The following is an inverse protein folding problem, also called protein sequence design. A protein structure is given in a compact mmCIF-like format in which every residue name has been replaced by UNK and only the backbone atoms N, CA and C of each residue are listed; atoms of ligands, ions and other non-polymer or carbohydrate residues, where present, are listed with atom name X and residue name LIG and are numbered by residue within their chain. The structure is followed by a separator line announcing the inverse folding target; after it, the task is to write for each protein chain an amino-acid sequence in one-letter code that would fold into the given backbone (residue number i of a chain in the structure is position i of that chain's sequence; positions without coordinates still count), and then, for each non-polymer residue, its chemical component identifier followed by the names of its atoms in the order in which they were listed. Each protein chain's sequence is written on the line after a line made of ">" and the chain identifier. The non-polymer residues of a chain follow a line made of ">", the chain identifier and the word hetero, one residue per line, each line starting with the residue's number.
data_IF_038419907737
#
_entry.id   IF_038419907737
#
_cell.length_a   1.000
_cell.length_b   1.000
_cell.length_c   1.000
_cell.angle_alpha   90.00
_cell.angle_beta   90.00
_cell.angle_gamma   90.00
#
_symmetry.space_group_name_H-M   'P 1'
#
loop_
_entity.id
_entity.type
_entity.pdbx_description
1 polymer ?
#
# COMPACT_ATOMS: atom_id res chain seq x y z
N UNK A 1 -12.41 34.44 18.99
CA UNK A 1 -12.19 34.20 17.75
C UNK A 1 -10.94 33.27 17.84
N UNK A 2 -10.76 31.69 17.66
CA UNK A 2 -10.06 30.71 18.47
C UNK A 2 -9.51 30.64 17.22
N UNK A 3 -7.95 30.10 16.84
CA UNK A 3 -7.56 30.24 15.72
C UNK A 3 -7.93 28.62 15.59
N UNK A 4 -7.45 27.94 14.10
CA UNK A 4 -7.67 26.82 13.95
C UNK A 4 -6.38 26.17 14.54
N UNK A 5 -6.06 25.19 15.30
CA UNK A 5 -4.75 24.29 15.18
C UNK A 5 -4.80 24.04 13.87
N UNK A 6 -3.67 23.94 13.35
CA UNK A 6 -2.89 23.32 11.78
C UNK A 6 -2.30 22.14 12.80
N UNK A 7 -2.63 20.75 12.15
CA UNK A 7 -2.11 19.45 12.44
C UNK A 7 -0.71 19.40 11.89
N UNK A 8 0.11 19.85 12.61
CA UNK A 8 1.25 19.22 12.44
C UNK A 8 1.94 18.18 12.99
N UNK A 9 2.43 16.93 12.93
CA UNK A 9 2.48 16.05 13.28
C UNK A 9 4.02 16.20 13.66
N UNK A 10 4.46 16.88 14.84
CA UNK A 10 5.86 17.10 15.41
C UNK A 10 5.24 16.01 16.79
N UNK A 11 6.51 15.45 16.91
CA UNK A 11 6.36 14.86 18.38
C UNK A 11 6.99 15.59 19.09
N UNK A 12 5.75 16.58 19.70
CA UNK A 12 6.39 17.94 20.46
C UNK A 12 5.98 17.57 21.51
N UNK A 13 7.92 17.58 22.31
CA UNK A 13 7.75 17.16 23.66
C UNK A 13 7.45 18.14 25.00
N UNK A 14 6.37 17.76 25.24
CA UNK A 14 5.63 19.06 26.82
C UNK A 14 6.57 19.26 27.64
N UNK A 15 6.94 20.27 27.76
CA UNK A 15 7.57 21.19 29.15
C UNK A 15 7.63 20.60 30.33
N UNK A 16 6.82 19.71 30.41
CA UNK A 16 6.85 18.83 31.90
C UNK A 16 7.25 17.54 31.91
N UNK A 17 7.82 17.14 30.57
CA UNK A 17 8.70 15.91 30.05
C UNK A 17 7.63 14.77 29.87
N UNK A 18 6.44 15.64 29.62
CA UNK A 18 5.53 14.14 28.94
C UNK A 18 6.15 14.07 27.40
N UNK A 19 6.54 13.04 26.67
CA UNK A 19 6.83 12.52 25.86
C UNK A 19 5.78 12.74 24.94
N UNK A 20 4.66 12.89 24.93
CA UNK A 20 3.61 12.57 23.79
C UNK A 20 2.23 13.52 24.46
N UNK A 21 2.25 14.57 23.84
CA UNK A 21 0.86 15.90 24.36
C UNK A 21 -0.50 15.06 23.65
N UNK A 22 0.07 14.57 22.52
CA UNK A 22 -1.50 13.97 21.64
C UNK A 22 -0.96 12.66 20.93
N UNK A 23 -1.47 11.66 20.06
CA UNK A 23 -1.01 10.90 19.41
C UNK A 23 -2.36 11.23 18.39
N UNK A 24 -1.74 11.61 17.21
CA UNK A 24 -2.78 12.01 16.33
C UNK A 24 -3.16 10.18 15.55
N UNK A 25 -4.52 10.22 15.74
CA UNK A 25 -5.38 9.12 14.92
C UNK A 25 -4.78 8.69 13.81
N UNK A 26 -4.72 7.58 13.49
CA UNK A 26 -3.78 6.73 12.63
C UNK A 26 -2.91 6.68 12.30
N UNK A 27 -1.81 6.13 10.83
CA UNK A 27 -0.92 6.12 11.05
C UNK A 27 -0.44 7.35 10.11
N UNK A 28 0.98 7.57 10.96
CA UNK A 28 2.25 8.93 10.10
C UNK A 28 2.53 8.57 8.78
N UNK A 29 2.00 7.41 9.06
CA UNK A 29 2.81 6.83 6.81
C UNK A 29 1.08 7.56 5.93
N UNK A 30 0.88 8.17 5.61
CA UNK A 30 -0.07 8.61 4.69
C UNK A 30 -0.18 7.11 3.86
N UNK A 31 -1.45 6.92 3.38
CA UNK A 31 -2.02 5.59 2.69
C UNK A 31 -0.90 5.61 1.56
N UNK A 32 -0.15 4.52 1.55
CA UNK A 32 0.41 3.81 0.49
C UNK A 32 -0.42 3.23 -0.38
N UNK A 33 -1.91 3.70 -1.00
CA UNK A 33 -2.66 2.69 -1.38
C UNK A 33 -2.78 2.41 -2.97
N UNK A 34 -1.66 3.44 -3.15
CA UNK A 34 -2.19 3.27 -4.76
C UNK A 34 -0.13 3.19 -5.38
N UNK A 35 0.82 3.00 -4.71
CA UNK A 35 2.29 3.01 -4.93
C UNK A 35 3.18 1.74 -5.15
N UNK A 36 2.40 0.47 -4.09
CA UNK A 36 2.87 -0.47 -3.37
C UNK A 36 3.41 -1.91 -4.43
N UNK A 37 4.38 -2.32 -4.45
CA UNK A 37 4.95 -3.42 -5.41
C UNK A 37 4.17 -4.58 -4.64
N UNK A 38 4.17 -5.64 -6.01
CA UNK A 38 3.22 -6.97 -4.97
C UNK A 38 4.11 -8.10 -5.63
N UNK A 39 4.52 -8.84 -4.86
CA UNK A 39 5.13 -10.51 -5.46
C UNK A 39 4.32 -11.55 -6.23
N UNK A 40 5.32 -11.16 -7.47
CA UNK A 40 4.49 -12.53 -8.62
C UNK A 40 4.47 -14.05 -7.48
N UNK A 41 3.36 -14.31 -7.87
CA UNK A 41 3.50 -15.91 -6.93
C UNK A 41 4.25 -16.64 -7.44
N UNK A 42 4.49 -16.37 -9.36
CA UNK A 42 5.23 -17.17 -10.44
C UNK A 42 6.26 -17.23 -10.28
N UNK A 43 7.29 -16.01 -10.01
CA UNK A 43 8.52 -15.69 -10.55
C UNK A 43 8.99 -15.19 -9.02
N UNK A 44 8.34 -15.01 -7.84
CA UNK A 44 8.40 -14.58 -6.91
C UNK A 44 9.34 -12.93 -6.79
N UNK A 45 9.01 -12.14 -7.68
CA UNK A 45 9.87 -11.02 -8.15
C UNK A 45 8.74 -9.72 -7.39
N UNK A 46 9.26 -8.80 -6.19
CA UNK A 46 8.65 -7.75 -6.46
C UNK A 46 8.22 -7.01 -7.77
N UNK A 47 6.90 -6.72 -8.39
CA UNK A 47 6.83 -5.87 -9.71
C UNK A 47 5.78 -4.71 -9.26
N UNK A 48 5.21 -3.68 -9.72
CA UNK A 48 4.36 -2.61 -9.66
C UNK A 48 2.89 -2.99 -10.08
N UNK A 49 1.52 -3.02 -8.66
CA UNK A 49 0.61 -3.58 -9.06
C UNK A 49 0.07 -3.36 -10.49
N UNK A 50 0.29 -2.27 -11.16
CA UNK A 50 0.07 -1.43 -12.32
C UNK A 50 0.46 -2.65 -13.41
N UNK A 51 1.24 -3.44 -13.38
CA UNK A 51 1.73 -4.44 -14.10
C UNK A 51 1.62 -5.70 -13.96
N UNK A 52 0.08 -5.92 -13.63
CA UNK A 52 0.05 -7.36 -13.07
C UNK A 52 -1.34 -7.55 -12.65
N UNK A 53 -1.78 -8.70 -12.76
CA UNK A 53 -3.59 -8.75 -12.53
C UNK A 53 -3.42 -9.87 -10.94
N UNK A 54 -4.99 -9.56 -10.74
CA UNK A 54 -4.94 -10.98 -9.50
C UNK A 54 -5.75 -12.38 -10.19
N UNK A 55 -5.26 -13.05 -9.81
CA UNK A 55 -6.10 -14.60 -10.19
C UNK A 55 -6.23 -14.96 -8.49
N UNK A 56 -7.14 -16.23 -8.92
CA UNK A 56 -7.10 -17.43 -7.98
C UNK A 56 -5.83 -18.47 -8.39
N UNK A 57 -5.55 -18.63 -6.93
CA UNK A 57 -4.47 -19.76 -6.82
C UNK A 57 -4.47 -20.74 -5.77
N UNK A 58 -4.52 -21.77 -5.33
CA UNK A 58 -5.37 -22.23 -3.85
C UNK A 58 -5.99 -22.00 -3.52
N UNK A 59 -7.03 -21.46 -4.26
CA UNK A 59 -8.35 -20.96 -3.46
C UNK A 59 -8.30 -19.25 -3.16
N UNK A 60 -6.97 -18.55 -3.11
CA UNK A 60 -6.72 -17.17 -2.39
C UNK A 60 -6.53 -16.58 -3.93
N UNK A 61 -6.81 -15.40 -3.71
CA UNK A 61 -6.57 -14.13 -4.95
C UNK A 61 -5.27 -13.95 -5.08
N UNK A 62 -4.22 -14.19 -5.73
CA UNK A 62 -2.69 -13.99 -5.93
C UNK A 62 -2.55 -13.22 -6.86
N UNK A 63 -1.19 -12.45 -6.58
CA UNK A 63 -0.67 -11.65 -7.80
C UNK A 63 0.24 -12.22 -8.37
N UNK A 64 -0.14 -11.86 -10.17
CA UNK A 64 0.58 -12.23 -10.96
C UNK A 64 1.09 -11.02 -12.35
N UNK A 65 2.14 -11.20 -12.29
CA UNK A 65 2.87 -10.44 -13.17
C UNK A 65 2.11 -10.32 -14.51
N UNK A 66 2.46 -9.75 -15.39
CA UNK A 66 2.04 -9.73 -16.82
C UNK A 66 2.41 -10.50 -17.95
N UNK A 67 4.03 -10.48 -17.75
CA UNK A 67 5.32 -11.51 -17.95
C UNK A 67 4.53 -13.06 -17.51
N UNK A 68 4.17 -13.17 -16.67
CA UNK A 68 3.87 -14.87 -15.83
C UNK A 68 2.65 -15.21 -16.09
N UNK A 69 1.94 -14.28 -16.84
CA UNK A 69 0.42 -14.23 -16.70
C UNK A 69 -0.14 -15.45 -18.08
N UNK A 70 -1.49 -15.96 -17.78
CA UNK A 70 -1.56 -16.96 -18.91
C UNK A 70 -2.30 -16.15 -19.95
N UNK A 71 -0.98 -16.03 -21.52
CA UNK A 71 -1.97 -15.05 -22.45
C UNK A 71 -3.19 -15.85 -23.12
N UNK A 72 -4.19 -15.55 -23.53
CA UNK A 72 -5.38 -15.50 -24.19
C UNK A 72 -5.11 -16.23 -25.09
N UNK A 73 -5.73 -17.64 -24.95
CA UNK A 73 -5.50 -18.64 -26.55
C UNK A 73 -6.80 -17.56 -27.75
N UNK A 74 -5.94 -17.27 -28.83
CA UNK A 74 -6.71 -16.45 -29.79
C UNK A 74 -7.24 -17.56 -30.08
N UNK A 75 -8.62 -17.52 -30.41
CA UNK A 75 -9.92 -18.26 -31.41
C UNK A 75 -9.57 -17.87 -32.73
N UNK A 76 -8.75 -19.11 -33.48
CA UNK A 76 -9.17 -19.10 -35.15
C UNK A 76 -10.81 -18.54 -35.14
N UNK A 77 -10.67 -17.77 -36.09
CA UNK A 77 -12.12 -17.37 -36.88
C UNK A 77 -11.98 -18.02 -37.92
#
# INVERSE_FOLDING_TARGET
>A
MTPALKYEADSIMASDGLRYTFKGGGSPFKDSANMGTMSCYRCGLHKPRALGSFTRFLNQRTFVCQACAPQPKKSPA
#
